data_IF_047911482579
#
_entry.id   IF_047911482579
#
_cell.length_a   1.000
_cell.length_b   1.000
_cell.length_c   1.000
_cell.angle_alpha   90.00
_cell.angle_beta   90.00
_cell.angle_gamma   90.00
#
_symmetry.space_group_name_H-M   'P 1'
#
loop_
_entity.id
_entity.type
_entity.pdbx_description
1 polymer ?
2 branched ?
3 non-polymer ?
4 non-polymer ?
5 non-polymer ?
6 water ?
#
# COMPACT_ATOMS: atom_id res chain seq x y z
N UNK A 1 -14.27 3.58 24.64
CA UNK A 1 -13.18 3.32 23.72
C UNK A 1 -11.90 4.06 24.12
N UNK A 2 -10.78 3.36 24.02
CA UNK A 2 -9.46 3.94 24.24
C UNK A 2 -8.63 3.91 22.98
N UNK A 3 -7.63 4.78 22.90
CA UNK A 3 -6.66 4.73 21.81
C UNK A 3 -5.96 3.38 21.84
N UNK A 4 -5.75 2.78 20.67
CA UNK A 4 -5.01 1.54 20.62
C UNK A 4 -3.52 1.76 20.83
N UNK A 5 -2.88 0.87 21.58
CA UNK A 5 -1.44 0.87 21.74
C UNK A 5 -0.82 -0.36 21.08
N UNK A 6 0.36 -0.20 20.51
CA UNK A 6 1.05 -1.29 19.83
C UNK A 6 1.81 -2.14 20.84
N UNK A 7 1.11 -3.05 21.50
CA UNK A 7 1.71 -3.79 22.63
C UNK A 7 2.15 -5.20 22.27
N UNK A 8 1.88 -5.63 21.04
CA UNK A 8 2.19 -7.00 20.66
C UNK A 8 3.27 -7.10 19.59
N UNK A 9 3.89 -8.27 19.48
CA UNK A 9 4.81 -8.55 18.40
C UNK A 9 4.07 -9.26 17.28
N UNK A 10 4.72 -9.43 16.14
CA UNK A 10 4.12 -10.16 15.02
C UNK A 10 3.96 -11.63 15.36
N UNK A 11 2.87 -12.23 14.88
CA UNK A 11 2.70 -13.67 14.95
C UNK A 11 3.76 -14.32 14.07
N UNK A 12 4.15 -15.53 14.44
CA UNK A 12 5.09 -16.30 13.62
C UNK A 12 4.46 -16.60 12.26
N UNK A 13 5.16 -16.24 11.20
CA UNK A 13 4.66 -16.43 9.85
C UNK A 13 5.23 -17.70 9.22
N UNK A 14 4.42 -18.76 9.17
CA UNK A 14 4.87 -20.01 8.58
C UNK A 14 4.26 -20.26 7.21
N UNK A 15 3.17 -19.55 6.91
CA UNK A 15 2.57 -19.52 5.57
C UNK A 15 1.54 -18.40 5.50
N UNK A 16 0.82 -18.33 4.38
CA UNK A 16 -0.20 -17.31 4.19
C UNK A 16 -1.53 -17.94 3.79
N UNK A 17 -2.61 -17.49 4.42
CA UNK A 17 -3.95 -17.99 4.08
C UNK A 17 -4.79 -16.91 3.41
N UNK A 18 -5.77 -17.33 2.62
CA UNK A 18 -6.66 -16.39 1.95
C UNK A 18 -7.47 -15.61 2.99
N UNK A 19 -7.49 -14.28 2.86
CA UNK A 19 -8.22 -13.41 3.80
C UNK A 19 -9.41 -12.77 3.10
N UNK A 20 -9.19 -12.23 1.91
CA UNK A 20 -10.27 -11.64 1.16
C UNK A 20 -9.99 -11.57 -0.33
N UNK A 21 -11.07 -11.45 -1.10
CA UNK A 21 -10.99 -11.35 -2.55
C UNK A 21 -12.34 -10.86 -3.06
N UNK A 22 -12.36 -9.81 -3.86
CA UNK A 22 -13.65 -9.24 -4.20
C UNK A 22 -14.11 -9.53 -5.63
N UNK A 23 -13.21 -10.04 -6.47
CA UNK A 23 -13.57 -10.38 -7.85
C UNK A 23 -14.30 -9.23 -8.55
N UNK A 24 -13.80 -8.01 -8.36
CA UNK A 24 -14.53 -6.80 -8.78
C UNK A 24 -14.73 -6.71 -10.29
N UNK A 25 -13.72 -7.07 -11.06
CA UNK A 25 -13.78 -6.90 -12.51
C UNK A 25 -14.72 -7.95 -13.11
N UNK A 26 -14.63 -9.19 -12.62
CA UNK A 26 -15.58 -10.25 -13.02
C UNK A 26 -17.02 -9.79 -12.81
N UNK A 27 -17.30 -9.35 -11.59
CA UNK A 27 -18.66 -8.94 -11.23
C UNK A 27 -19.04 -7.67 -12.01
N UNK A 28 -18.10 -6.73 -12.12
CA UNK A 28 -18.34 -5.47 -12.80
C UNK A 28 -18.64 -5.57 -14.29
N UNK A 29 -18.41 -6.74 -14.87
CA UNK A 29 -18.78 -6.96 -16.27
C UNK A 29 -20.29 -6.79 -16.44
N UNK A 30 -21.03 -7.09 -15.37
CA UNK A 30 -22.48 -6.95 -15.41
C UNK A 30 -23.03 -6.59 -14.03
N UNK A 31 -22.66 -5.40 -13.57
CA UNK A 31 -23.14 -4.81 -12.33
C UNK A 31 -22.51 -3.44 -12.19
N UNK A 32 -23.07 -2.61 -11.32
CA UNK A 32 -22.61 -1.24 -11.19
C UNK A 32 -21.42 -1.13 -10.24
N UNK A 33 -20.29 -1.64 -10.72
CA UNK A 33 -19.04 -1.63 -9.98
C UNK A 33 -18.19 -0.44 -10.40
N UNK A 34 -17.72 0.34 -9.43
CA UNK A 34 -16.93 1.52 -9.72
C UNK A 34 -15.55 1.14 -10.24
N UNK A 35 -15.05 1.90 -11.20
CA UNK A 35 -13.66 1.79 -11.61
C UNK A 35 -12.78 2.29 -10.48
N UNK A 36 -11.73 1.52 -10.12
CA UNK A 36 -10.83 1.93 -9.06
C UNK A 36 -9.37 1.74 -9.48
N UNK A 37 -8.47 2.19 -8.60
CA UNK A 37 -7.10 1.70 -8.55
C UNK A 37 -6.53 2.13 -7.20
N UNK A 38 -5.28 1.77 -6.95
CA UNK A 38 -4.63 2.04 -5.66
C UNK A 38 -5.47 1.59 -4.47
N UNK A 39 -5.84 0.29 -4.43
CA UNK A 39 -6.66 -0.18 -3.30
C UNK A 39 -5.83 -0.44 -2.05
N UNK A 40 -6.52 -0.66 -0.93
CA UNK A 40 -5.89 -1.24 0.25
C UNK A 40 -6.96 -1.75 1.21
N UNK A 41 -6.52 -2.17 2.39
CA UNK A 41 -7.41 -2.71 3.41
C UNK A 41 -7.08 -2.03 4.73
N UNK A 42 -8.09 -1.80 5.57
CA UNK A 42 -7.85 -1.20 6.87
C UNK A 42 -8.96 -1.58 7.84
N UNK A 43 -8.58 -1.81 9.10
CA UNK A 43 -9.54 -2.27 10.11
C UNK A 43 -9.96 -1.19 11.09
N UNK A 44 -11.25 -1.22 11.44
CA UNK A 44 -11.79 -0.54 12.61
C UNK A 44 -11.80 -1.56 13.75
N UNK A 45 -12.08 -1.13 15.00
CA UNK A 45 -12.17 -2.11 16.08
C UNK A 45 -13.25 -3.16 15.87
N UNK A 46 -14.27 -2.87 15.07
CA UNK A 46 -15.39 -3.79 14.90
C UNK A 46 -15.61 -4.26 13.46
N UNK A 47 -14.73 -3.85 12.54
CA UNK A 47 -14.93 -4.17 11.12
C UNK A 47 -13.66 -3.91 10.31
N UNK A 48 -13.37 -4.80 9.36
CA UNK A 48 -12.30 -4.58 8.39
C UNK A 48 -12.92 -4.33 7.02
N UNK A 49 -12.37 -3.36 6.28
CA UNK A 49 -12.96 -2.94 5.01
C UNK A 49 -11.93 -2.78 3.90
N UNK A 50 -12.40 -2.90 2.65
CA UNK A 50 -11.58 -2.60 1.49
C UNK A 50 -11.63 -1.11 1.20
N UNK A 51 -10.51 -0.56 0.72
CA UNK A 51 -10.41 0.86 0.35
C UNK A 51 -9.82 0.95 -1.05
N UNK A 52 -10.10 2.06 -1.75
CA UNK A 52 -9.52 2.33 -3.07
C UNK A 52 -9.86 3.73 -3.55
N UNK A 53 -9.13 4.20 -4.55
CA UNK A 53 -9.44 5.45 -5.22
C UNK A 53 -10.37 5.19 -6.39
N UNK A 54 -11.63 5.60 -6.24
CA UNK A 54 -12.59 5.50 -7.33
C UNK A 54 -12.21 6.44 -8.46
N UNK A 55 -12.74 6.19 -9.65
CA UNK A 55 -12.55 7.06 -10.80
C UNK A 55 -13.89 7.76 -11.15
N UNK A 56 -14.88 7.61 -10.28
CA UNK A 56 -16.15 8.28 -10.47
C UNK A 56 -16.91 7.85 -11.72
N UNK A 57 -16.93 6.54 -11.96
CA UNK A 57 -17.60 5.93 -13.11
C UNK A 57 -17.61 4.42 -12.88
N UNK A 58 -18.59 3.70 -13.45
CA UNK A 58 -18.56 2.24 -13.40
C UNK A 58 -17.76 1.72 -14.59
N UNK A 59 -17.38 0.45 -14.53
CA UNK A 59 -16.54 -0.15 -15.58
C UNK A 59 -17.29 -0.20 -16.92
N UNK A 60 -18.56 -0.60 -16.88
CA UNK A 60 -19.38 -0.66 -18.08
C UNK A 60 -19.81 0.74 -18.53
N UNK A 61 -19.72 1.71 -17.63
CA UNK A 61 -20.05 3.08 -17.99
C UNK A 61 -19.11 3.60 -19.06
N UNK A 62 -19.63 4.46 -19.93
CA UNK A 62 -18.83 5.03 -21.00
C UNK A 62 -17.73 5.96 -20.47
N UNK A 63 -17.90 6.49 -19.27
CA UNK A 63 -16.87 7.33 -18.66
C UNK A 63 -15.68 6.52 -18.16
N UNK A 64 -15.73 5.19 -18.28
CA UNK A 64 -14.55 4.38 -17.93
C UNK A 64 -13.43 4.61 -18.94
N UNK A 65 -13.79 5.17 -20.09
CA UNK A 65 -12.82 5.47 -21.14
C UNK A 65 -11.83 6.55 -20.67
N UNK A 66 -10.57 6.17 -20.56
CA UNK A 66 -9.54 7.10 -20.13
C UNK A 66 -9.13 6.97 -18.68
N UNK A 67 -9.64 5.95 -17.97
CA UNK A 67 -9.35 5.81 -16.55
C UNK A 67 -7.93 5.28 -16.27
N UNK A 68 -7.10 5.19 -17.29
CA UNK A 68 -5.69 4.97 -17.04
C UNK A 68 -5.11 6.22 -16.33
N UNK A 69 -5.75 7.37 -16.53
CA UNK A 69 -5.28 8.63 -15.96
C UNK A 69 -5.30 8.62 -14.44
N UNK A 70 -4.26 9.17 -13.83
CA UNK A 70 -4.07 9.09 -12.38
C UNK A 70 -4.82 10.10 -11.52
N UNK A 71 -4.96 11.34 -12.00
CA UNK A 71 -5.34 12.43 -11.10
C UNK A 71 -6.45 13.35 -11.62
N UNK A 72 -7.67 12.83 -11.73
CA UNK A 72 -8.80 13.68 -12.14
C UNK A 72 -9.55 14.22 -10.92
N UNK A 73 -10.46 15.16 -11.19
CA UNK A 73 -11.36 15.71 -10.17
C UNK A 73 -12.49 14.73 -9.80
N UNK A 74 -12.53 13.56 -10.43
CA UNK A 74 -13.66 12.65 -10.26
C UNK A 74 -13.28 11.48 -9.38
N UNK A 75 -12.08 11.57 -8.81
CA UNK A 75 -11.59 10.53 -7.93
C UNK A 75 -11.91 10.81 -6.47
N UNK A 76 -12.04 9.73 -5.70
CA UNK A 76 -12.30 9.83 -4.27
C UNK A 76 -11.86 8.55 -3.59
N UNK A 77 -11.41 8.68 -2.34
CA UNK A 77 -11.17 7.51 -1.52
C UNK A 77 -12.52 6.93 -1.09
N UNK A 78 -12.75 5.66 -1.39
CA UNK A 78 -13.96 4.99 -0.95
C UNK A 78 -13.62 3.76 -0.13
N UNK A 79 -14.56 3.35 0.71
CA UNK A 79 -14.41 2.10 1.44
C UNK A 79 -15.70 1.29 1.28
N UNK A 80 -15.60 -0.03 1.41
CA UNK A 80 -16.75 -0.89 1.23
C UNK A 80 -16.50 -2.20 1.98
N UNK A 81 -17.57 -2.99 2.23
CA UNK A 81 -17.40 -4.17 3.09
C UNK A 81 -16.41 -5.19 2.54
N UNK A 82 -15.70 -5.85 3.47
CA UNK A 82 -14.65 -6.81 3.15
C UNK A 82 -15.09 -7.85 2.12
N UNK A 83 -14.35 -7.92 1.01
CA UNK A 83 -14.54 -8.87 -0.09
C UNK A 83 -15.81 -8.66 -0.93
N UNK A 84 -16.61 -7.66 -0.58
CA UNK A 84 -17.60 -7.15 -1.53
C UNK A 84 -16.84 -6.40 -2.60
N UNK A 85 -17.45 -6.21 -3.79
CA UNK A 85 -16.81 -5.32 -4.76
C UNK A 85 -17.20 -3.87 -4.47
N UNK A 86 -16.44 -2.90 -4.99
CA UNK A 86 -16.77 -1.48 -4.80
C UNK A 86 -17.89 -1.05 -5.76
N UNK A 87 -19.12 -1.07 -5.27
CA UNK A 87 -20.25 -0.71 -6.11
C UNK A 87 -20.73 0.71 -5.80
N UNK A 88 -21.48 1.26 -6.74
CA UNK A 88 -22.08 2.57 -6.58
C UNK A 88 -22.90 2.63 -5.29
N UNK A 89 -23.51 1.50 -4.95
CA UNK A 89 -24.53 1.47 -3.90
C UNK A 89 -24.04 1.04 -2.49
N UNK A 90 -22.83 0.50 -2.41
CA UNK A 90 -22.29 0.02 -1.14
C UNK A 90 -20.98 0.70 -0.75
N UNK A 91 -20.54 1.68 -1.55
CA UNK A 91 -19.27 2.34 -1.30
C UNK A 91 -19.47 3.61 -0.50
N UNK A 92 -18.67 3.77 0.55
CA UNK A 92 -18.70 4.95 1.41
C UNK A 92 -17.57 5.89 1.02
N UNK A 93 -17.88 7.13 0.71
CA UNK A 93 -16.82 8.08 0.37
C UNK A 93 -16.15 8.60 1.65
N UNK A 94 -14.84 8.43 1.74
CA UNK A 94 -14.06 8.90 2.87
C UNK A 94 -13.58 10.35 2.68
N UNK A 95 -13.13 10.66 1.47
CA UNK A 95 -12.75 12.03 1.12
C UNK A 95 -12.48 12.10 -0.37
N UNK A 96 -12.27 13.31 -0.88
CA UNK A 96 -12.12 13.53 -2.30
C UNK A 96 -10.65 13.78 -2.66
N UNK A 97 -10.16 13.09 -3.70
CA UNK A 97 -8.78 13.28 -4.13
C UNK A 97 -8.23 12.08 -4.86
N UNK A 98 -6.93 12.14 -5.18
CA UNK A 98 -6.32 11.10 -6.01
C UNK A 98 -5.06 10.49 -5.39
N UNK A 99 -4.86 10.72 -4.10
CA UNK A 99 -3.82 10.03 -3.32
C UNK A 99 -4.28 10.02 -1.87
N UNK A 100 -4.11 8.90 -1.18
CA UNK A 100 -4.73 8.79 0.15
C UNK A 100 -4.03 7.86 1.13
N UNK A 101 -4.40 8.02 2.39
CA UNK A 101 -4.12 7.04 3.43
C UNK A 101 -5.30 7.09 4.40
N UNK A 102 -5.37 6.13 5.31
CA UNK A 102 -6.47 6.05 6.26
C UNK A 102 -6.07 5.12 7.38
N UNK A 103 -6.52 5.41 8.60
CA UNK A 103 -6.32 4.49 9.72
C UNK A 103 -7.19 4.86 10.92
N UNK A 104 -7.52 3.85 11.71
CA UNK A 104 -8.30 4.01 12.94
C UNK A 104 -7.35 4.03 14.14
N UNK A 105 -7.59 4.91 15.12
CA UNK A 105 -6.68 5.02 16.25
C UNK A 105 -7.22 4.29 17.49
N UNK A 106 -8.34 3.60 17.32
CA UNK A 106 -8.97 2.88 18.41
C UNK A 106 -10.25 3.58 18.83
N UNK A 107 -10.30 4.90 18.65
CA UNK A 107 -11.50 5.66 18.94
C UNK A 107 -12.23 6.05 17.66
N UNK A 108 -11.50 6.65 16.72
CA UNK A 108 -12.07 7.07 15.46
C UNK A 108 -11.08 6.92 14.31
N UNK A 109 -11.58 7.07 13.08
CA UNK A 109 -10.77 6.88 11.89
C UNK A 109 -10.29 8.21 11.36
N UNK A 110 -9.01 8.26 11.00
CA UNK A 110 -8.45 9.38 10.27
C UNK A 110 -8.32 8.98 8.81
N UNK A 111 -8.77 9.85 7.90
CA UNK A 111 -8.60 9.63 6.48
C UNK A 111 -8.02 10.89 5.87
N UNK A 112 -7.09 10.72 4.92
CA UNK A 112 -6.45 11.85 4.27
C UNK A 112 -6.51 11.71 2.75
N UNK A 113 -7.01 12.75 2.08
CA UNK A 113 -7.04 12.79 0.62
C UNK A 113 -6.34 14.02 0.10
N UNK A 114 -5.53 13.83 -0.95
CA UNK A 114 -4.88 14.94 -1.64
C UNK A 114 -5.57 15.20 -2.97
N UNK A 115 -5.87 16.47 -3.26
CA UNK A 115 -6.44 16.82 -4.56
C UNK A 115 -5.75 18.08 -5.10
N UNK A 116 -6.07 18.44 -6.34
CA UNK A 116 -5.55 19.67 -6.93
C UNK A 116 -4.73 19.43 -8.17
N UNK A 117 -4.30 20.52 -8.82
CA UNK A 117 -3.39 20.36 -9.96
C UNK A 117 -1.99 19.99 -9.47
N UNK A 118 -1.13 19.59 -10.40
CA UNK A 118 0.20 19.13 -10.06
C UNK A 118 0.99 20.17 -9.25
N UNK A 119 0.86 21.44 -9.60
CA UNK A 119 1.63 22.50 -8.93
C UNK A 119 0.92 23.19 -7.78
N UNK A 120 -0.22 22.65 -7.34
CA UNK A 120 -1.02 23.36 -6.34
C UNK A 120 -1.92 22.41 -5.54
N UNK A 121 -1.40 21.23 -5.23
CA UNK A 121 -2.18 20.22 -4.51
C UNK A 121 -2.23 20.51 -3.01
N UNK A 122 -3.21 19.91 -2.35
CA UNK A 122 -3.35 20.06 -0.92
C UNK A 122 -3.95 18.80 -0.32
N UNK A 123 -3.55 18.51 0.92
CA UNK A 123 -4.10 17.39 1.66
C UNK A 123 -5.19 17.89 2.62
N UNK A 124 -6.29 17.16 2.71
CA UNK A 124 -7.28 17.42 3.72
C UNK A 124 -7.35 16.24 4.68
N UNK A 125 -7.18 16.53 5.96
CA UNK A 125 -7.18 15.50 6.98
C UNK A 125 -8.55 15.42 7.66
N UNK A 126 -9.22 14.29 7.46
CA UNK A 126 -10.50 14.01 8.09
C UNK A 126 -10.29 13.18 9.34
N UNK A 127 -11.09 13.43 10.37
CA UNK A 127 -11.11 12.62 11.58
C UNK A 127 -12.54 12.46 12.06
N UNK A 128 -12.95 11.21 12.28
CA UNK A 128 -14.32 10.89 12.65
C UNK A 128 -15.31 11.50 11.65
N UNK A 129 -14.97 11.34 10.37
CA UNK A 129 -15.79 11.73 9.22
C UNK A 129 -15.99 13.24 9.08
N UNK A 130 -15.10 14.02 9.67
CA UNK A 130 -15.13 15.48 9.58
C UNK A 130 -13.77 16.02 9.19
N UNK A 131 -13.74 17.06 8.33
CA UNK A 131 -12.45 17.67 8.00
C UNK A 131 -11.89 18.43 9.21
N UNK A 132 -10.62 18.23 9.52
CA UNK A 132 -10.03 18.81 10.72
C UNK A 132 -8.79 19.67 10.42
N UNK A 133 -7.90 19.18 9.57
CA UNK A 133 -6.70 19.94 9.24
C UNK A 133 -6.37 19.86 7.74
N UNK A 134 -5.61 20.83 7.25
CA UNK A 134 -5.26 20.91 5.84
C UNK A 134 -3.78 21.22 5.65
N UNK A 135 -3.18 20.65 4.62
CA UNK A 135 -1.77 20.88 4.33
C UNK A 135 -1.55 21.24 2.86
N UNK A 136 -1.01 22.42 2.61
CA UNK A 136 -0.73 22.86 1.25
C UNK A 136 0.58 22.29 0.71
N UNK A 137 0.63 22.11 -0.60
CA UNK A 137 1.84 21.63 -1.26
C UNK A 137 3.04 22.48 -0.83
N UNK A 138 4.17 21.84 -0.55
CA UNK A 138 5.37 22.57 -0.15
C UNK A 138 6.45 22.55 -1.23
N UNK A 139 6.25 21.76 -2.28
CA UNK A 139 7.23 21.71 -3.36
C UNK A 139 6.58 21.91 -4.73
N UNK A 140 5.26 22.07 -4.73
CA UNK A 140 4.51 22.41 -5.94
C UNK A 140 4.71 21.38 -7.04
N UNK A 141 4.76 20.11 -6.65
CA UNK A 141 5.01 19.05 -7.61
C UNK A 141 4.41 17.72 -7.14
N UNK A 142 3.09 17.62 -7.30
CA UNK A 142 2.31 16.42 -6.99
C UNK A 142 2.56 15.91 -5.57
N UNK A 143 2.11 16.70 -4.60
CA UNK A 143 2.01 16.24 -3.22
C UNK A 143 1.30 14.88 -3.19
N UNK A 144 1.92 13.87 -2.58
CA UNK A 144 1.38 12.51 -2.64
C UNK A 144 1.71 11.72 -1.38
N UNK A 145 0.91 10.70 -1.08
CA UNK A 145 1.13 9.96 0.15
C UNK A 145 1.04 8.44 -0.07
N UNK A 146 0.64 7.70 0.95
CA UNK A 146 0.96 6.27 1.03
C UNK A 146 0.20 5.31 0.09
N UNK A 147 -1.09 5.55 -0.14
CA UNK A 147 -1.99 4.65 -0.88
C UNK A 147 -2.17 3.30 -0.16
N UNK A 148 -1.90 3.28 1.13
CA UNK A 148 -2.31 2.18 1.99
C UNK A 148 -2.47 2.71 3.41
N UNK A 149 -2.87 1.86 4.34
CA UNK A 149 -3.29 2.37 5.65
C UNK A 149 -2.11 2.94 6.46
N UNK A 150 -2.41 3.91 7.29
CA UNK A 150 -1.43 4.38 8.28
C UNK A 150 -1.59 3.56 9.56
N UNK A 151 -0.81 3.89 10.59
CA UNK A 151 -0.81 3.15 11.83
C UNK A 151 -0.78 4.12 13.00
N UNK A 152 -1.47 3.80 14.08
CA UNK A 152 -1.54 4.70 15.22
C UNK A 152 -1.00 4.09 16.50
N UNK A 153 -0.51 4.94 17.40
CA UNK A 153 -0.14 4.49 18.74
C UNK A 153 -0.51 5.56 19.78
N UNK A 154 -1.40 5.19 20.70
CA UNK A 154 -1.89 6.10 21.73
C UNK A 154 -2.41 7.40 21.15
N UNK A 155 -3.15 7.28 20.05
CA UNK A 155 -3.73 8.44 19.40
C UNK A 155 -2.85 9.09 18.35
N UNK A 156 -1.56 8.77 18.36
CA UNK A 156 -0.62 9.37 17.41
C UNK A 156 -0.48 8.51 16.16
N UNK A 157 -0.80 9.09 14.99
CA UNK A 157 -0.76 8.36 13.72
C UNK A 157 0.19 9.02 12.73
N UNK A 158 1.38 8.45 12.55
CA UNK A 158 2.32 9.00 11.57
C UNK A 158 1.88 8.71 10.14
N UNK A 159 2.19 9.64 9.23
CA UNK A 159 1.93 9.46 7.80
C UNK A 159 3.11 9.99 7.00
N UNK A 160 3.56 9.23 6.01
CA UNK A 160 4.63 9.70 5.14
C UNK A 160 4.07 10.36 3.87
N UNK A 161 4.56 11.57 3.60
CA UNK A 161 4.22 12.32 2.39
C UNK A 161 5.46 12.54 1.53
N UNK A 162 5.25 12.78 0.23
CA UNK A 162 6.33 13.25 -0.63
C UNK A 162 5.82 14.37 -1.55
N UNK A 163 6.63 15.40 -1.71
CA UNK A 163 6.32 16.46 -2.67
C UNK A 163 7.60 16.75 -3.44
N UNK A 164 7.51 16.84 -4.76
CA UNK A 164 8.70 17.02 -5.57
C UNK A 164 8.89 15.97 -6.65
N UNK A 165 10.08 15.98 -7.24
CA UNK A 165 10.38 15.17 -8.42
C UNK A 165 10.18 13.66 -8.21
N UNK A 166 9.70 13.00 -9.26
CA UNK A 166 9.56 11.55 -9.27
C UNK A 166 10.85 10.91 -9.78
N UNK A 167 11.72 11.74 -10.33
CA UNK A 167 12.91 11.25 -11.03
C UNK A 167 14.18 11.93 -10.54
N UNK A 168 14.17 12.36 -9.29
CA UNK A 168 15.29 13.04 -8.67
C UNK A 168 15.02 13.25 -7.20
N UNK A 169 15.88 14.02 -6.52
CA UNK A 169 15.66 14.34 -5.12
C UNK A 169 14.32 15.03 -4.88
N UNK A 170 13.60 14.62 -3.83
CA UNK A 170 12.29 15.17 -3.53
C UNK A 170 12.20 15.56 -2.05
N UNK A 171 11.11 16.24 -1.69
CA UNK A 171 10.91 16.67 -0.30
C UNK A 171 9.92 15.78 0.42
N UNK A 172 10.45 14.83 1.19
CA UNK A 172 9.61 13.89 1.93
C UNK A 172 9.45 14.36 3.36
N UNK A 173 8.22 14.29 3.87
CA UNK A 173 7.94 14.69 5.24
C UNK A 173 7.21 13.59 5.98
N UNK A 174 7.50 13.45 7.27
CA UNK A 174 6.71 12.56 8.11
C UNK A 174 5.86 13.44 9.01
N UNK A 175 4.54 13.30 8.87
CA UNK A 175 3.59 14.03 9.70
C UNK A 175 3.08 13.18 10.84
N UNK A 176 2.89 13.81 12.00
CA UNK A 176 2.35 13.12 13.16
C UNK A 176 1.02 13.75 13.56
N UNK A 177 -0.06 13.00 13.39
CA UNK A 177 -1.40 13.49 13.66
C UNK A 177 -1.99 12.89 14.94
N UNK A 178 -2.85 13.66 15.59
CA UNK A 178 -3.69 13.12 16.67
C UNK A 178 -5.06 13.76 16.59
N UNK A 179 -6.08 12.91 16.47
CA UNK A 179 -7.45 13.34 16.23
C UNK A 179 -7.49 14.31 15.04
N UNK A 180 -6.66 14.03 14.04
CA UNK A 180 -6.63 14.80 12.81
C UNK A 180 -5.80 16.07 12.89
N UNK A 181 -5.39 16.45 14.10
CA UNK A 181 -4.60 17.68 14.27
C UNK A 181 -3.12 17.38 14.12
N UNK A 182 -2.40 18.33 13.53
CA UNK A 182 -0.97 18.18 13.31
C UNK A 182 -0.18 18.45 14.60
N UNK A 183 0.46 17.42 15.12
CA UNK A 183 1.30 17.57 16.31
C UNK A 183 2.70 18.03 15.93
N UNK A 184 3.22 17.50 14.83
CA UNK A 184 4.60 17.71 14.44
C UNK A 184 4.79 17.17 13.04
N UNK A 185 5.69 17.78 12.29
CA UNK A 185 6.18 17.15 11.08
C UNK A 185 7.69 17.33 11.01
N UNK A 186 8.35 16.44 10.26
CA UNK A 186 9.79 16.52 10.09
C UNK A 186 10.22 16.09 8.69
N UNK A 187 11.30 16.67 8.21
CA UNK A 187 11.86 16.28 6.92
C UNK A 187 12.50 14.90 7.01
N UNK A 188 12.55 14.19 5.89
CA UNK A 188 13.13 12.86 5.85
C UNK A 188 14.62 12.89 6.23
N UNK A 189 14.99 12.01 7.15
CA UNK A 189 16.40 11.83 7.51
C UNK A 189 16.77 10.36 7.29
N UNK A 190 18.05 10.05 7.42
CA UNK A 190 18.51 8.68 7.17
C UNK A 190 19.10 8.55 5.79
N UNK A 191 19.27 7.32 5.31
CA UNK A 191 20.01 7.09 4.07
C UNK A 191 19.13 6.78 2.86
N UNK A 192 17.82 6.70 3.06
CA UNK A 192 16.91 6.54 1.92
C UNK A 192 17.02 7.77 1.01
N UNK A 193 17.13 7.55 -0.29
CA UNK A 193 17.42 8.64 -1.22
C UNK A 193 16.18 9.13 -1.99
N UNK A 194 15.12 8.32 -2.00
CA UNK A 194 13.84 8.73 -2.61
C UNK A 194 12.71 7.91 -2.00
N UNK A 195 11.58 8.55 -1.71
CA UNK A 195 10.48 7.91 -0.98
C UNK A 195 9.12 8.14 -1.62
N UNK A 196 8.39 7.06 -1.90
CA UNK A 196 7.01 7.15 -2.34
C UNK A 196 6.19 5.98 -1.79
N UNK A 197 4.91 6.25 -1.52
CA UNK A 197 3.92 5.20 -1.29
C UNK A 197 4.33 4.18 -0.24
N UNK A 198 4.59 4.65 0.98
CA UNK A 198 5.02 3.77 2.05
C UNK A 198 3.91 2.84 2.52
N UNK A 199 4.25 1.57 2.72
CA UNK A 199 3.35 0.58 3.32
C UNK A 199 3.80 0.30 4.75
N UNK A 200 2.91 0.55 5.72
CA UNK A 200 3.32 0.55 7.12
C UNK A 200 2.56 -0.46 7.98
N UNK A 201 3.21 -0.86 9.07
CA UNK A 201 2.59 -1.70 10.10
C UNK A 201 3.24 -1.37 11.44
N UNK A 202 2.54 -1.68 12.52
CA UNK A 202 3.01 -1.35 13.85
C UNK A 202 3.11 -2.60 14.70
N UNK A 203 4.08 -2.57 15.61
CA UNK A 203 4.31 -3.68 16.53
C UNK A 203 5.03 -3.05 17.72
N UNK A 204 5.25 -3.82 18.79
CA UNK A 204 5.80 -3.28 20.03
C UNK A 204 7.13 -2.51 19.81
N UNK A 205 7.89 -2.87 18.78
CA UNK A 205 9.18 -2.21 18.49
C UNK A 205 8.99 -0.84 17.81
N UNK A 206 7.76 -0.54 17.40
CA UNK A 206 7.44 0.73 16.76
C UNK A 206 6.64 0.58 15.49
N UNK A 207 6.82 1.53 14.58
CA UNK A 207 6.14 1.49 13.29
C UNK A 207 7.16 1.35 12.15
N UNK A 208 6.92 0.38 11.27
CA UNK A 208 7.84 0.09 10.17
C UNK A 208 7.15 0.35 8.83
N UNK A 209 7.78 1.13 7.97
CA UNK A 209 7.24 1.44 6.66
C UNK A 209 8.18 1.00 5.55
N UNK A 210 7.65 0.24 4.60
CA UNK A 210 8.40 -0.17 3.42
C UNK A 210 7.87 0.61 2.24
N UNK A 211 8.74 1.36 1.60
CA UNK A 211 8.29 2.29 0.57
C UNK A 211 8.84 1.93 -0.81
N UNK A 212 8.79 2.89 -1.71
CA UNK A 212 9.28 2.74 -3.07
C UNK A 212 10.29 3.85 -3.34
N UNK A 213 11.43 3.49 -3.92
CA UNK A 213 12.36 4.46 -4.48
C UNK A 213 12.06 4.55 -5.97
N UNK A 214 11.50 5.66 -6.43
CA UNK A 214 11.15 5.77 -7.84
C UNK A 214 12.28 6.32 -8.69
N UNK A 215 13.34 6.80 -8.04
CA UNK A 215 14.40 7.50 -8.77
C UNK A 215 15.43 6.50 -9.32
N UNK A 216 16.30 5.97 -8.45
CA UNK A 216 17.37 5.09 -8.89
C UNK A 216 17.31 3.68 -8.31
N UNK A 217 16.48 3.47 -7.28
CA UNK A 217 16.50 2.22 -6.53
C UNK A 217 15.54 1.10 -6.91
N UNK A 218 16.02 -0.13 -6.84
CA UNK A 218 15.17 -1.30 -7.01
C UNK A 218 15.13 -2.14 -5.74
N UNK A 219 15.95 -1.77 -4.76
CA UNK A 219 15.72 -2.20 -3.39
C UNK A 219 14.73 -1.23 -2.78
N UNK A 220 14.02 -1.65 -1.73
CA UNK A 220 12.99 -0.81 -1.15
C UNK A 220 13.52 -0.03 0.03
N UNK A 221 13.28 1.30 0.04
CA UNK A 221 13.61 2.09 1.22
C UNK A 221 12.72 1.72 2.39
N UNK A 222 13.25 1.86 3.60
CA UNK A 222 12.50 1.59 4.83
C UNK A 222 12.56 2.81 5.74
N UNK A 223 11.41 3.19 6.27
CA UNK A 223 11.35 4.23 7.30
C UNK A 223 10.84 3.60 8.60
N UNK A 224 11.61 3.77 9.67
CA UNK A 224 11.22 3.25 10.99
C UNK A 224 10.87 4.40 11.92
N UNK A 225 9.65 4.40 12.44
CA UNK A 225 9.11 5.55 13.14
C UNK A 225 8.79 5.23 14.60
N UNK A 226 9.31 6.06 15.51
CA UNK A 226 8.92 6.01 16.91
C UNK A 226 7.74 6.95 17.11
N UNK A 227 6.54 6.40 17.33
CA UNK A 227 5.35 7.23 17.44
C UNK A 227 5.21 7.94 18.79
N UNK A 228 6.08 7.61 19.75
CA UNK A 228 6.04 8.28 21.05
C UNK A 228 6.98 9.48 21.04
N UNK A 229 8.24 9.25 20.67
CA UNK A 229 9.21 10.32 20.51
C UNK A 229 8.90 11.15 19.26
N UNK A 230 8.10 10.58 18.36
CA UNK A 230 7.78 11.21 17.08
C UNK A 230 9.06 11.54 16.30
N UNK A 231 9.89 10.52 16.15
CA UNK A 231 11.12 10.60 15.37
C UNK A 231 11.22 9.36 14.50
N UNK A 232 12.11 9.41 13.51
CA UNK A 232 12.24 8.32 12.56
C UNK A 232 13.67 8.19 12.08
N UNK A 233 13.95 7.07 11.42
CA UNK A 233 15.19 6.87 10.67
C UNK A 233 14.82 6.23 9.33
N UNK A 234 15.78 6.21 8.41
CA UNK A 234 15.54 5.53 7.13
C UNK A 234 16.80 4.88 6.60
N UNK A 235 16.59 3.82 5.82
CA UNK A 235 17.62 3.12 5.05
C UNK A 235 16.92 2.36 3.92
N UNK A 236 17.60 1.35 3.37
CA UNK A 236 16.97 0.41 2.45
C UNK A 236 16.96 -0.98 3.07
N UNK A 237 16.14 -1.88 2.54
CA UNK A 237 16.27 -3.30 2.87
C UNK A 237 17.64 -3.76 2.36
N UNK A 238 18.48 -4.25 3.28
CA UNK A 238 19.85 -4.66 2.94
C UNK A 238 19.89 -5.85 1.99
N UNK A 239 18.87 -6.71 2.06
CA UNK A 239 18.86 -7.96 1.31
C UNK A 239 19.08 -7.79 -0.20
N UNK A 240 19.83 -8.73 -0.81
CA UNK A 240 19.97 -8.79 -2.26
C UNK A 240 18.71 -9.36 -2.94
N UNK A 241 17.73 -9.79 -2.14
CA UNK A 241 16.43 -10.16 -2.70
C UNK A 241 15.65 -8.88 -2.99
N UNK A 242 15.73 -8.42 -4.24
CA UNK A 242 15.20 -7.11 -4.59
C UNK A 242 13.69 -7.19 -4.82
N UNK A 243 12.95 -6.18 -4.36
CA UNK A 243 11.49 -6.30 -4.38
C UNK A 243 10.74 -5.15 -5.02
N UNK A 244 11.42 -4.30 -5.78
CA UNK A 244 10.71 -3.31 -6.59
C UNK A 244 10.34 -3.93 -7.94
N UNK A 245 9.69 -3.15 -8.79
CA UNK A 245 9.38 -3.55 -10.15
C UNK A 245 9.17 -2.34 -11.05
N UNK A 246 9.84 -2.29 -12.21
CA UNK A 246 10.81 -3.28 -12.70
C UNK A 246 12.08 -3.28 -11.86
N UNK A 247 12.95 -4.27 -12.06
CA UNK A 247 14.13 -4.42 -11.21
C UNK A 247 15.16 -5.30 -11.89
N UNK A 248 16.44 -5.18 -11.48
CA UNK A 248 17.46 -6.09 -11.98
C UNK A 248 17.30 -7.47 -11.37
N UNK A 249 18.07 -8.43 -11.85
CA UNK A 249 18.11 -9.74 -11.23
C UNK A 249 18.74 -9.67 -9.84
N UNK A 250 18.41 -10.63 -8.98
CA UNK A 250 18.94 -10.64 -7.62
C UNK A 250 20.45 -10.86 -7.62
N UNK A 251 21.19 -9.92 -7.03
CA UNK A 251 22.61 -10.11 -6.79
C UNK A 251 22.83 -10.95 -5.54
N UNK A 252 24.06 -10.98 -5.04
CA UNK A 252 24.38 -11.72 -3.82
C UNK A 252 24.77 -10.77 -2.69
N UNK A 253 24.97 -9.51 -3.05
CA UNK A 253 25.16 -8.47 -2.05
C UNK A 253 24.15 -7.36 -2.34
N UNK A 254 23.35 -7.01 -1.33
CA UNK A 254 22.39 -5.93 -1.49
C UNK A 254 22.99 -4.60 -1.08
N UNK A 255 22.13 -3.60 -0.88
CA UNK A 255 22.57 -2.28 -0.44
C UNK A 255 21.69 -1.76 0.70
N UNK A 256 22.33 -1.34 1.78
CA UNK A 256 21.63 -0.89 2.99
C UNK A 256 21.37 0.62 2.96
N UNK A 257 22.28 1.36 2.34
CA UNK A 257 22.33 2.81 2.51
C UNK A 257 22.24 3.60 1.21
N UNK A 258 21.92 2.90 0.13
CA UNK A 258 21.86 3.53 -1.19
C UNK A 258 20.96 2.73 -2.11
N UNK A 259 20.45 3.37 -3.17
CA UNK A 259 19.65 2.66 -4.16
C UNK A 259 20.44 1.59 -4.88
N UNK A 260 19.85 0.39 -5.04
CA UNK A 260 20.48 -0.61 -5.90
C UNK A 260 20.11 -0.31 -7.35
N UNK A 261 21.13 -0.13 -8.21
CA UNK A 261 20.95 0.44 -9.55
C UNK A 261 20.54 -0.56 -10.63
N UNK A 262 20.10 -0.04 -11.76
CA UNK A 262 19.75 -0.87 -12.91
C UNK A 262 18.47 -0.42 -13.57
N UNK A 263 17.55 0.12 -12.76
CA UNK A 263 16.26 0.59 -13.23
C UNK A 263 15.95 1.97 -12.67
N UNK A 264 15.69 2.93 -13.56
CA UNK A 264 15.47 4.31 -13.13
C UNK A 264 14.05 4.81 -13.43
N UNK A 265 13.59 5.78 -12.64
CA UNK A 265 12.34 6.49 -12.93
C UNK A 265 11.12 5.59 -13.02
N UNK A 266 11.06 4.58 -12.17
CA UNK A 266 9.90 3.69 -12.12
C UNK A 266 9.91 2.89 -10.82
N UNK A 267 8.86 2.10 -10.63
CA UNK A 267 8.72 1.33 -9.40
C UNK A 267 7.26 0.94 -9.20
N UNK A 268 7.01 0.17 -8.16
CA UNK A 268 5.65 -0.19 -7.80
C UNK A 268 5.56 -0.12 -6.30
N UNK A 269 4.41 0.31 -5.79
CA UNK A 269 4.16 0.24 -4.35
C UNK A 269 4.24 -1.22 -3.90
N UNK A 270 4.95 -1.45 -2.80
CA UNK A 270 5.09 -2.79 -2.25
C UNK A 270 5.19 -2.74 -0.73
N UNK A 271 5.55 -3.86 -0.12
CA UNK A 271 5.57 -3.95 1.33
C UNK A 271 6.52 -5.03 1.80
N UNK A 272 6.78 -5.06 3.11
CA UNK A 272 7.45 -6.20 3.72
C UNK A 272 7.10 -6.27 5.19
N UNK A 273 7.41 -7.41 5.80
CA UNK A 273 7.36 -7.54 7.26
C UNK A 273 8.76 -7.87 7.75
N UNK A 274 9.34 -6.92 8.48
CA UNK A 274 10.74 -6.99 8.89
C UNK A 274 10.82 -7.33 10.38
N UNK A 275 11.17 -8.58 10.68
CA UNK A 275 11.01 -9.11 12.02
C UNK A 275 12.04 -10.20 12.33
N UNK A 276 13.32 -9.87 12.19
CA UNK A 276 14.38 -10.84 12.44
C UNK A 276 14.24 -12.08 11.59
N UNK A 277 14.24 -13.25 12.22
CA UNK A 277 14.11 -14.51 11.49
C UNK A 277 12.69 -14.73 10.97
N UNK A 278 11.75 -13.90 11.42
CA UNK A 278 10.35 -13.99 11.00
C UNK A 278 10.04 -13.02 9.85
N UNK A 279 11.07 -12.71 9.06
CA UNK A 279 10.94 -11.70 7.99
C UNK A 279 10.43 -12.28 6.68
N UNK A 280 9.41 -11.64 6.10
CA UNK A 280 8.89 -12.03 4.80
C UNK A 280 8.82 -10.84 3.84
N UNK A 281 9.27 -11.04 2.60
CA UNK A 281 9.23 -9.97 1.59
C UNK A 281 8.22 -10.32 0.51
N UNK A 282 7.47 -9.32 0.06
CA UNK A 282 6.59 -9.51 -1.09
C UNK A 282 7.20 -8.90 -2.33
N UNK A 283 6.95 -9.51 -3.49
CA UNK A 283 7.36 -8.92 -4.76
C UNK A 283 6.61 -9.55 -5.93
N UNK A 284 6.58 -8.82 -7.05
CA UNK A 284 6.09 -9.38 -8.30
C UNK A 284 7.05 -10.47 -8.72
N UNK A 285 6.54 -11.47 -9.43
CA UNK A 285 7.42 -12.52 -9.93
C UNK A 285 8.26 -11.97 -11.09
N UNK A 286 7.61 -11.33 -12.05
CA UNK A 286 8.33 -10.72 -13.17
C UNK A 286 9.27 -9.62 -12.68
N UNK A 287 10.44 -9.52 -13.32
CA UNK A 287 11.35 -8.42 -13.03
C UNK A 287 11.08 -7.26 -13.97
N UNK A 288 10.27 -7.51 -14.99
CA UNK A 288 10.04 -6.51 -16.03
C UNK A 288 8.71 -5.77 -15.85
N UNK A 289 7.67 -6.48 -15.44
CA UNK A 289 6.36 -5.85 -15.33
C UNK A 289 5.56 -6.29 -14.10
N UNK A 290 4.42 -5.65 -13.91
CA UNK A 290 3.58 -5.91 -12.76
C UNK A 290 2.75 -7.18 -12.95
N UNK A 291 3.43 -8.32 -12.97
CA UNK A 291 2.76 -9.60 -13.12
C UNK A 291 3.27 -10.60 -12.10
N UNK A 292 2.37 -11.45 -11.63
CA UNK A 292 2.72 -12.42 -10.62
C UNK A 292 2.93 -11.78 -9.26
N UNK A 293 2.87 -12.61 -8.23
CA UNK A 293 3.21 -12.14 -6.90
C UNK A 293 3.62 -13.29 -6.02
N UNK A 294 4.66 -13.07 -5.21
CA UNK A 294 5.18 -14.10 -4.32
C UNK A 294 5.62 -13.51 -2.99
N UNK A 295 5.52 -14.32 -1.94
CA UNK A 295 6.09 -14.00 -0.63
C UNK A 295 7.34 -14.85 -0.42
N UNK A 296 8.39 -14.22 0.10
CA UNK A 296 9.65 -14.92 0.36
C UNK A 296 10.11 -14.72 1.79
N UNK A 297 10.40 -15.83 2.49
CA UNK A 297 10.96 -15.76 3.83
C UNK A 297 12.46 -15.48 3.76
N UNK A 298 12.87 -14.29 4.17
CA UNK A 298 14.25 -13.85 4.05
C UNK A 298 14.76 -13.36 5.40
N UNK A 299 15.36 -14.25 6.20
CA UNK A 299 15.77 -13.93 7.57
C UNK A 299 16.66 -12.70 7.65
N UNK A 300 16.30 -11.76 8.51
CA UNK A 300 17.08 -10.55 8.73
C UNK A 300 17.32 -9.72 7.46
N UNK A 301 16.38 -9.77 6.52
CA UNK A 301 16.49 -9.06 5.24
C UNK A 301 16.82 -7.58 5.41
N UNK A 302 16.26 -6.96 6.45
CA UNK A 302 16.46 -5.54 6.69
C UNK A 302 17.94 -5.20 6.90
N UNK A 303 18.65 -6.04 7.65
CA UNK A 303 20.00 -5.71 8.10
C UNK A 303 21.11 -6.56 7.50
N UNK A 304 20.74 -7.65 6.84
CA UNK A 304 21.71 -8.60 6.29
C UNK A 304 21.83 -8.46 4.77
N UNK A 305 22.95 -7.90 4.29
CA UNK A 305 23.06 -7.64 2.85
C UNK A 305 23.47 -8.88 2.06
N UNK A 306 23.43 -10.05 2.71
CA UNK A 306 23.68 -11.33 2.03
C UNK A 306 22.47 -12.26 2.08
N UNK A 307 21.40 -11.82 2.74
CA UNK A 307 20.28 -12.71 3.05
C UNK A 307 19.52 -13.24 1.83
N UNK A 308 19.15 -14.51 1.89
CA UNK A 308 18.48 -15.21 0.79
C UNK A 308 17.23 -15.93 1.30
N UNK A 309 16.29 -16.30 0.40
CA UNK A 309 15.07 -16.99 0.81
C UNK A 309 15.31 -18.39 1.36
N UNK A 310 14.61 -18.75 2.44
CA UNK A 310 14.65 -20.12 2.95
C UNK A 310 13.27 -20.79 2.84
N UNK A 311 12.27 -20.02 2.44
CA UNK A 311 10.91 -20.52 2.26
C UNK A 311 10.12 -19.50 1.45
N UNK A 312 9.07 -19.95 0.77
CA UNK A 312 8.27 -19.03 -0.03
C UNK A 312 6.83 -19.47 -0.26
N UNK A 313 6.06 -18.61 -0.92
CA UNK A 313 4.69 -18.94 -1.29
C UNK A 313 4.26 -18.08 -2.48
N UNK A 314 3.78 -18.74 -3.53
CA UNK A 314 3.26 -18.02 -4.69
C UNK A 314 1.84 -17.56 -4.37
N UNK A 315 1.54 -16.30 -4.70
CA UNK A 315 0.23 -15.73 -4.43
C UNK A 315 -0.53 -15.57 -5.75
N UNK A 316 0.17 -15.03 -6.75
CA UNK A 316 -0.38 -14.84 -8.09
C UNK A 316 0.63 -15.36 -9.10
N UNK A 317 0.18 -16.17 -10.06
CA UNK A 317 1.06 -16.70 -11.09
C UNK A 317 1.61 -15.57 -11.94
N UNK A 318 2.82 -15.75 -12.46
CA UNK A 318 3.45 -14.77 -13.32
C UNK A 318 2.63 -14.50 -14.57
N UNK A 319 1.85 -15.48 -14.99
CA UNK A 319 0.97 -15.35 -16.14
C UNK A 319 -0.17 -14.36 -15.89
N UNK A 320 -0.41 -14.01 -14.62
CA UNK A 320 -1.51 -13.11 -14.28
C UNK A 320 -1.01 -11.74 -13.83
N UNK A 321 -1.77 -10.70 -14.17
CA UNK A 321 -1.42 -9.34 -13.79
C UNK A 321 -1.60 -9.11 -12.30
N UNK A 322 -0.64 -8.40 -11.72
CA UNK A 322 -0.75 -7.93 -10.35
C UNK A 322 -0.74 -6.41 -10.34
N UNK A 323 0.03 -5.82 -9.44
CA UNK A 323 0.06 -4.38 -9.27
C UNK A 323 0.56 -4.00 -7.90
N UNK A 324 0.03 -2.91 -7.35
CA UNK A 324 0.38 -2.45 -6.01
C UNK A 324 0.16 -3.51 -4.94
N UNK A 325 0.93 -3.44 -3.85
CA UNK A 325 0.66 -4.26 -2.69
C UNK A 325 1.03 -3.47 -1.44
N UNK A 326 0.43 -3.82 -0.32
CA UNK A 326 0.63 -3.06 0.89
C UNK A 326 0.24 -3.84 2.13
N UNK A 327 0.62 -3.31 3.28
CA UNK A 327 0.43 -3.98 4.56
C UNK A 327 -0.73 -3.40 5.34
N UNK A 328 -1.39 -4.26 6.11
CA UNK A 328 -2.36 -3.85 7.11
C UNK A 328 -2.42 -4.96 8.15
N UNK A 329 -2.93 -4.67 9.33
CA UNK A 329 -3.19 -5.70 10.34
C UNK A 329 -4.46 -5.36 11.09
N UNK A 330 -5.14 -6.39 11.60
CA UNK A 330 -6.26 -6.17 12.49
C UNK A 330 -5.75 -5.95 13.93
N UNK A 331 -5.49 -4.70 14.29
CA UNK A 331 -4.92 -4.39 15.61
C UNK A 331 -5.89 -4.66 16.76
N UNK A 332 -7.13 -5.01 16.43
CA UNK A 332 -8.15 -5.26 17.44
C UNK A 332 -8.58 -6.73 17.52
N UNK A 333 -7.79 -7.62 16.91
CA UNK A 333 -8.03 -9.06 17.01
C UNK A 333 -7.64 -9.61 18.40
N UNK A 334 -8.18 -10.77 18.74
CA UNK A 334 -7.83 -11.42 20.00
C UNK A 334 -6.49 -12.12 19.88
N UNK A 335 -5.90 -12.49 21.02
CA UNK A 335 -4.67 -13.25 21.00
C UNK A 335 -3.49 -12.43 21.46
N UNK A 336 -2.30 -13.02 21.43
CA UNK A 336 -1.14 -12.39 22.03
C UNK A 336 -0.18 -11.80 20.99
N UNK A 337 -0.58 -11.87 19.72
CA UNK A 337 0.27 -11.39 18.64
C UNK A 337 -0.54 -10.74 17.51
N UNK A 338 0.12 -9.84 16.78
CA UNK A 338 -0.49 -9.23 15.59
C UNK A 338 -0.26 -10.13 14.39
N UNK A 339 -1.34 -10.49 13.70
CA UNK A 339 -1.26 -11.33 12.52
C UNK A 339 -0.99 -10.48 11.27
N UNK A 340 0.19 -10.65 10.69
CA UNK A 340 0.55 -9.92 9.48
C UNK A 340 -0.43 -10.16 8.33
N UNK A 341 -0.83 -9.10 7.66
CA UNK A 341 -1.69 -9.22 6.47
C UNK A 341 -1.18 -8.34 5.32
N UNK A 342 -1.62 -8.67 4.10
CA UNK A 342 -1.37 -7.80 2.96
C UNK A 342 -2.44 -7.98 1.91
N UNK A 343 -2.49 -7.05 0.96
CA UNK A 343 -3.37 -7.12 -0.20
C UNK A 343 -2.50 -7.04 -1.45
N UNK A 344 -3.01 -7.55 -2.56
CA UNK A 344 -2.36 -7.33 -3.84
C UNK A 344 -3.41 -6.75 -4.79
N UNK A 345 -3.08 -5.64 -5.42
CA UNK A 345 -3.91 -5.05 -6.45
C UNK A 345 -3.74 -5.85 -7.75
N UNK A 346 -4.85 -6.32 -8.33
CA UNK A 346 -4.79 -7.05 -9.59
C UNK A 346 -5.31 -6.14 -10.70
N UNK A 347 -4.40 -5.45 -11.37
CA UNK A 347 -4.76 -4.45 -12.38
C UNK A 347 -5.21 -5.10 -13.68
N UNK A 348 -6.34 -4.65 -14.19
CA UNK A 348 -6.82 -5.12 -15.49
C UNK A 348 -7.03 -3.91 -16.39
N UNK A 349 -6.98 -4.12 -17.70
CA UNK A 349 -7.13 -3.03 -18.64
C UNK A 349 -5.78 -2.41 -18.99
N UNK A 350 -5.77 -1.11 -19.22
CA UNK A 350 -4.57 -0.44 -19.73
C UNK A 350 -3.51 -0.21 -18.66
N UNK A 351 -2.23 -0.15 -19.06
CA UNK A 351 -1.74 -0.19 -20.45
C UNK A 351 -1.54 -1.60 -21.03
N UNK A 352 -1.49 -2.61 -20.18
CA UNK A 352 -1.12 -3.94 -20.63
C UNK A 352 -2.21 -4.62 -21.47
N UNK A 353 -3.47 -4.32 -21.19
CA UNK A 353 -4.56 -4.91 -21.95
C UNK A 353 -5.36 -3.82 -22.65
N UNK A 354 -4.93 -3.41 -23.83
CA UNK A 354 -5.48 -2.18 -24.40
C UNK A 354 -6.59 -2.40 -25.42
N UNK A 355 -7.17 -3.60 -25.44
CA UNK A 355 -8.36 -3.81 -26.25
C UNK A 355 -9.56 -3.14 -25.58
N UNK A 356 -9.45 -2.88 -24.27
CA UNK A 356 -10.43 -2.05 -23.58
C UNK A 356 -9.84 -0.66 -23.36
N UNK A 357 -10.69 0.31 -23.06
CA UNK A 357 -10.26 1.70 -22.93
C UNK A 357 -10.18 2.13 -21.48
N UNK A 358 -10.41 1.18 -20.57
CA UNK A 358 -10.37 1.51 -19.15
C UNK A 358 -9.18 0.87 -18.44
N UNK A 359 -8.92 1.33 -17.22
CA UNK A 359 -8.00 0.69 -16.29
C UNK A 359 -8.69 0.55 -14.96
N UNK A 360 -8.75 -0.67 -14.44
CA UNK A 360 -9.30 -0.89 -13.11
C UNK A 360 -8.54 -2.00 -12.42
N UNK A 361 -9.13 -2.58 -11.38
CA UNK A 361 -8.48 -3.63 -10.62
C UNK A 361 -9.46 -4.41 -9.77
N UNK A 362 -9.02 -5.55 -9.26
CA UNK A 362 -9.72 -6.17 -8.14
C UNK A 362 -8.71 -6.36 -7.03
N UNK A 363 -9.15 -6.95 -5.93
CA UNK A 363 -8.30 -7.11 -4.75
C UNK A 363 -8.23 -8.59 -4.34
N UNK A 364 -7.02 -9.04 -4.01
CA UNK A 364 -6.85 -10.28 -3.24
C UNK A 364 -6.03 -9.94 -2.00
N UNK A 365 -6.32 -10.61 -0.89
CA UNK A 365 -5.69 -10.31 0.40
C UNK A 365 -5.41 -11.59 1.19
N UNK A 366 -4.24 -11.64 1.83
CA UNK A 366 -3.83 -12.77 2.65
C UNK A 366 -3.41 -12.32 4.03
N UNK A 367 -3.58 -13.20 5.02
CA UNK A 367 -2.96 -13.01 6.34
C UNK A 367 -2.11 -14.22 6.68
N UNK A 368 -1.19 -14.05 7.64
CA UNK A 368 -0.24 -15.12 7.97
C UNK A 368 -0.89 -16.23 8.78
N UNK A 369 -0.34 -17.43 8.63
CA UNK A 369 -0.72 -18.59 9.45
C UNK A 369 0.51 -19.14 10.18
N UNK A 370 0.31 -19.65 11.40
CA UNK A 370 1.38 -20.38 12.10
C UNK A 370 1.48 -21.82 11.59
N UNK A 371 0.48 -22.24 10.82
CA UNK A 371 0.55 -23.53 10.12
C UNK A 371 1.38 -23.39 8.84
N UNK A 372 1.76 -24.52 8.26
CA UNK A 372 2.41 -24.52 6.95
C UNK A 372 1.40 -24.96 5.89
N UNK A 373 0.58 -24.01 5.45
CA UNK A 373 -0.56 -24.31 4.58
C UNK A 373 -0.19 -24.50 3.11
N UNK A 374 -0.89 -25.41 2.43
CA UNK A 374 -0.76 -25.55 1.00
C UNK A 374 -1.06 -24.24 0.29
N UNK A 375 -0.42 -24.02 -0.85
CA UNK A 375 -0.58 -22.78 -1.58
C UNK A 375 -1.50 -22.93 -2.81
N UNK A 376 -2.28 -21.88 -3.09
CA UNK A 376 -3.00 -21.76 -4.35
C UNK A 376 -2.49 -20.53 -5.08
N UNK A 377 -3.04 -20.24 -6.24
CA UNK A 377 -2.77 -18.94 -6.88
C UNK A 377 -4.09 -18.23 -7.09
N UNK A 378 -4.05 -16.90 -7.12
CA UNK A 378 -5.28 -16.09 -7.05
C UNK A 378 -5.35 -15.02 -8.12
N UNK A 379 -5.83 -15.40 -9.32
CA UNK A 379 -5.96 -14.48 -10.45
C UNK A 379 -7.13 -13.51 -10.25
N UNK A 380 -7.11 -12.39 -10.96
CA UNK A 380 -8.28 -11.53 -11.00
C UNK A 380 -9.50 -12.33 -11.48
N UNK A 381 -9.34 -13.04 -12.58
CA UNK A 381 -10.34 -13.98 -13.03
C UNK A 381 -11.28 -13.50 -14.11
N UNK A 382 -11.15 -12.23 -14.50
CA UNK A 382 -12.00 -11.70 -15.54
C UNK A 382 -11.44 -12.00 -16.92
N UNK A 383 -12.33 -12.21 -17.87
CA UNK A 383 -11.95 -12.39 -19.26
C UNK A 383 -12.17 -11.10 -20.03
N UNK A 384 -11.08 -10.46 -20.44
CA UNK A 384 -11.13 -9.19 -21.18
C UNK A 384 -12.05 -9.21 -22.41
N UNK A 385 -12.04 -10.33 -23.14
CA UNK A 385 -12.87 -10.49 -24.33
C UNK A 385 -14.36 -10.19 -24.06
N UNK A 386 -14.82 -10.47 -22.84
CA UNK A 386 -16.21 -10.24 -22.46
C UNK A 386 -16.56 -8.75 -22.50
N UNK A 387 -15.55 -7.90 -22.36
CA UNK A 387 -15.78 -6.45 -22.30
C UNK A 387 -15.75 -5.79 -23.68
N UNK A 388 -15.43 -6.56 -24.71
CA UNK A 388 -15.29 -5.98 -26.05
C UNK A 388 -16.62 -5.88 -26.78
#
# INVERSE_FOLDING_TARGET
RNFNNLTKGLCTINSWHIYGKDNAVRIGESSDVLVTREPYVSCDPDECRFYALSQGTTIRGKHSNGTIHDRSQYRALISWPLSSPPTVYNSRVECIGWSSTSCHDGKSRMSICISGPNNNASAVVWYNRRPVAEINTWARNILRTQESECVCHNGVCPVVFTDGSATGPADTRIYYFKEGKILKWESLTGTAKHIEECSCYGERTGITCTCKDNWQGSNRPVIQIDPVAMTHTSQYICSPVLTDNPRPNDPNIGKCNDPYPGNNNNGVKGFSYLDGANTWLGRTISTASRSGYEMLKVPNALTDDRSKPIQGQTIVLNADWSGYSGSFMDYWAEGDCYRACFYVELIRGRPKEDKVWWTSNSIVSMCSSTEFLGQWNWPDGAKIEYFL
#
